data_IF_114940700815
#
_entry.id   IF_114940700815
#
_cell.length_a   1.000
_cell.length_b   1.000
_cell.length_c   1.000
_cell.angle_alpha   90.00
_cell.angle_beta   90.00
_cell.angle_gamma   90.00
#
_symmetry.space_group_name_H-M   'P 1'
#
loop_
_entity.id
_entity.type
_entity.pdbx_description
1 polymer ?
#
# COMPACT_ATOMS: atom_id res chain seq x y z
N UNK A 1 18.98 -7.87 -5.77
CA UNK A 1 18.15 -7.69 -4.85
C UNK A 1 17.54 -6.77 -5.32
N UNK A 2 16.03 -7.03 -6.02
CA UNK A 2 14.99 -6.28 -6.19
C UNK A 2 14.54 -5.28 -5.46
N UNK A 3 14.73 -5.69 -4.36
CA UNK A 3 14.12 -5.17 -3.02
C UNK A 3 14.86 -5.42 -1.38
N UNK A 4 15.17 -4.37 -1.32
CA UNK A 4 15.95 -5.07 0.40
C UNK A 4 15.00 -5.02 1.68
N UNK A 5 13.73 -4.76 1.54
CA UNK A 5 12.60 -4.69 2.24
C UNK A 5 12.60 -6.51 3.10
N UNK A 6 13.05 -6.38 4.50
CA UNK A 6 13.12 -8.30 4.64
C UNK A 6 11.77 -8.77 4.85
N UNK A 7 10.50 -7.82 5.54
CA UNK A 7 9.12 -8.09 5.11
C UNK A 7 8.28 -7.44 3.95
N UNK A 8 8.23 -8.69 2.96
CA UNK A 8 7.53 -8.71 1.98
C UNK A 8 5.94 -9.59 2.37
N UNK A 9 4.93 -8.44 2.46
CA UNK A 9 4.08 -8.96 3.04
C UNK A 9 2.73 -8.83 1.74
N UNK A 10 2.44 -10.05 1.36
CA UNK A 10 1.23 -9.96 0.46
C UNK A 10 0.13 -10.10 0.74
N UNK A 11 -1.00 -9.39 0.14
CA UNK A 11 -2.40 -8.71 0.60
C UNK A 11 -3.04 -8.18 -0.54
N UNK A 12 -4.13 -8.61 -0.38
CA UNK A 12 -4.97 -7.97 -1.37
C UNK A 12 -5.50 -6.03 -0.46
N UNK A 13 -5.51 -5.55 -1.90
CA UNK A 13 -5.73 -3.96 -1.83
C UNK A 13 -7.58 -4.16 -1.50
N UNK A 14 -8.02 -3.39 -0.58
CA UNK A 14 -9.18 -3.31 -0.28
C UNK A 14 -10.07 -1.69 -0.18
N UNK A 15 -9.34 -0.98 0.11
CA UNK A 15 -9.72 0.80 -0.19
C UNK A 15 -8.38 1.56 -0.65
N UNK A 16 -8.44 2.42 -1.43
CA UNK A 16 -7.24 3.85 -1.34
C UNK A 16 -7.80 5.12 -1.22
N UNK A 17 -7.55 5.53 -0.35
CA UNK A 17 -8.45 6.95 0.05
C UNK A 17 -6.96 8.32 -0.46
N UNK A 18 -7.42 8.65 -1.79
CA UNK A 18 -6.55 9.67 -2.17
C UNK A 18 -6.47 10.97 -1.66
N UNK A 19 -5.74 11.88 -1.04
CA UNK A 19 -5.66 13.19 -0.27
C UNK A 19 -4.79 14.07 -1.37
N UNK A 20 -4.69 14.85 -1.29
CA UNK A 20 -4.39 16.38 -2.08
C UNK A 20 -2.55 15.62 -2.43
N UNK A 21 -1.91 15.26 -1.55
CA UNK A 21 -0.62 15.43 -1.87
C UNK A 21 0.02 14.06 -1.15
N UNK A 22 -0.52 13.42 -0.08
CA UNK A 22 -0.24 11.44 0.13
C UNK A 22 -1.91 11.33 -0.30
N UNK A 23 -1.63 9.62 -0.26
CA UNK A 23 -2.78 8.59 -0.73
C UNK A 23 -2.48 7.69 0.81
N UNK A 24 -3.79 7.07 1.09
CA UNK A 24 -3.66 6.16 2.05
C UNK A 24 -4.24 4.62 1.56
N UNK A 25 -3.46 3.90 1.17
CA UNK A 25 -3.79 2.18 0.54
C UNK A 25 -4.42 1.71 1.19
N UNK A 26 -5.15 0.84 1.47
CA UNK A 26 -5.99 0.12 3.08
C UNK A 26 -5.69 -1.55 2.38
N UNK A 27 -4.70 -2.65 2.96
CA UNK A 27 -4.86 -3.83 2.22
C UNK A 27 -5.04 -4.70 3.28
N UNK A 28 -5.79 -5.72 3.09
CA UNK A 28 -6.25 -6.91 3.55
C UNK A 28 -4.63 -7.82 3.29
N UNK A 29 -4.42 -8.22 4.85
CA UNK A 29 -3.30 -9.43 4.65
C UNK A 29 -3.70 -10.69 5.15
N UNK A 30 -2.95 -11.59 4.25
CA UNK A 30 -3.49 -13.10 5.31
C UNK A 30 -3.38 -13.20 6.98
N UNK A 31 -4.02 -13.04 7.67
CA UNK A 31 -4.02 -13.09 9.06
C UNK A 31 -5.24 -12.50 9.83
N UNK A 32 -6.40 -12.12 8.74
CA UNK A 32 -7.56 -11.58 8.89
C UNK A 32 -7.25 -9.92 9.12
N UNK A 33 -6.14 -9.51 9.03
CA UNK A 33 -5.68 -8.25 9.32
C UNK A 33 -5.85 -7.33 8.50
N UNK A 34 -6.06 -5.90 8.88
CA UNK A 34 -6.10 -4.61 7.84
C UNK A 34 -4.64 -4.47 8.17
N UNK A 35 -4.17 -4.01 6.70
CA UNK A 35 -2.73 -3.05 7.05
C UNK A 35 -2.83 -1.73 5.97
N UNK A 36 -2.35 -1.03 6.53
CA UNK A 36 -2.57 0.58 5.74
C UNK A 36 -0.89 0.99 5.50
N UNK A 37 -0.79 1.35 4.01
CA UNK A 37 0.09 2.30 3.97
C UNK A 37 -0.04 3.35 3.47
N UNK A 38 0.54 4.57 3.80
CA UNK A 38 0.63 5.91 3.33
C UNK A 38 2.07 5.80 2.04
N UNK A 39 1.47 6.68 1.09
CA UNK A 39 2.36 6.92 -0.18
C UNK A 39 2.48 8.03 -0.66
N UNK A 40 3.18 8.76 -1.29
CA UNK A 40 2.71 9.90 -1.80
C UNK A 40 1.90 9.81 -3.56
N UNK A 41 0.91 10.59 -3.82
CA UNK A 41 -0.27 10.51 -4.95
C UNK A 41 0.61 10.18 -6.28
N UNK A 42 2.15 10.80 -6.33
CA UNK A 42 2.73 10.25 -7.56
C UNK A 42 3.28 9.12 -7.45
N UNK A 43 4.02 8.10 -6.69
CA UNK A 43 4.16 6.76 -6.77
C UNK A 43 2.76 5.46 -6.38
N UNK A 44 1.33 6.31 -6.03
CA UNK A 44 0.62 5.60 -6.09
C UNK A 44 0.00 6.06 -7.96
N UNK A 45 0.56 6.64 -8.77
CA UNK A 45 -0.25 7.32 -10.03
C UNK A 45 0.94 6.03 -11.05
N UNK A 46 1.93 6.19 -10.37
CA UNK A 46 2.92 5.16 -11.15
C UNK A 46 2.71 3.81 -11.00
N UNK A 47 2.02 3.48 -9.99
CA UNK A 47 1.66 2.10 -9.60
C UNK A 47 0.34 1.43 -10.55
N UNK A 48 -0.06 2.46 -11.38
CA UNK A 48 -1.24 2.17 -12.03
C UNK A 48 -1.82 3.44 -12.79
#
# INVERSE_FOLDING_TARGET
MKYGARNQIIGKVTGIKKGALMCQVTMKIPAESVMASVMTIDSLKELG
#
